data_IF_140501771959
#
_entry.id   IF_140501771959
#
_cell.length_a   1.000
_cell.length_b   1.000
_cell.length_c   1.000
_cell.angle_alpha   90.00
_cell.angle_beta   90.00
_cell.angle_gamma   90.00
#
_symmetry.space_group_name_H-M   'P 1'
#
loop_
_entity.id
_entity.type
_entity.pdbx_description
1 polymer ?
#
# COMPACT_ATOMS: atom_id res chain seq x y z
N UNK A 1 0.41 -10.39 -14.63
CA UNK A 1 -0.18 -11.36 -13.62
C UNK A 1 -1.58 -10.72 -13.27
N UNK A 2 -2.41 -11.20 -13.98
CA UNK A 2 -4.04 -10.40 -13.99
C UNK A 2 -4.30 -11.22 -12.54
N UNK A 3 -4.73 -10.29 -11.70
CA UNK A 3 -5.40 -10.57 -10.36
C UNK A 3 -7.06 -11.02 -10.40
N UNK A 4 -7.49 -11.76 -10.54
CA UNK A 4 -9.13 -11.57 -10.62
C UNK A 4 -9.81 -12.32 -9.82
N UNK A 5 -10.39 -11.63 -9.07
CA UNK A 5 -11.39 -12.54 -7.77
C UNK A 5 -12.36 -13.73 -8.80
N UNK A 6 -12.35 -14.73 -8.25
CA UNK A 6 -12.59 -15.93 -9.06
C UNK A 6 -14.29 -15.64 -9.41
N UNK A 7 -14.36 -15.87 -10.42
CA UNK A 7 -15.92 -16.14 -11.16
C UNK A 7 -16.21 -15.79 -12.71
N UNK A 8 -16.21 -17.07 -13.66
CA UNK A 8 -16.31 -16.41 -14.92
C UNK A 8 -15.81 -17.36 -15.90
N UNK A 9 -16.30 -18.73 -15.97
CA UNK A 9 -15.87 -19.46 -16.81
C UNK A 9 -15.70 -19.43 -18.69
N UNK A 10 -14.96 -20.00 -19.43
CA UNK A 10 -14.88 -20.35 -20.45
C UNK A 10 -15.48 -19.90 -21.99
N UNK A 11 -15.02 -18.38 -22.18
CA UNK A 11 -15.28 -18.43 -24.06
C UNK A 11 -13.93 -17.21 -24.56
N UNK A 12 -13.21 -17.63 -24.60
CA UNK A 12 -12.15 -15.94 -25.04
C UNK A 12 -10.83 -16.57 -26.19
N UNK A 13 -10.77 -17.92 -27.00
CA UNK A 13 -9.84 -18.45 -27.57
C UNK A 13 -9.30 -17.91 -28.74
N UNK A 14 -10.59 -17.45 -29.59
CA UNK A 14 -10.89 -16.79 -30.92
C UNK A 14 -10.67 -15.53 -31.49
N UNK A 15 -10.22 -14.23 -30.67
CA UNK A 15 -10.10 -12.86 -31.11
C UNK A 15 -8.69 -12.24 -31.41
N UNK A 16 -7.37 -13.45 -30.65
CA UNK A 16 -6.41 -13.25 -30.26
C UNK A 16 -5.38 -12.26 -31.64
N UNK A 17 -5.57 -13.28 -32.80
CA UNK A 17 -4.72 -13.12 -33.84
C UNK A 17 -4.97 -11.91 -35.25
N UNK A 18 -5.67 -11.33 -34.74
CA UNK A 18 -6.48 -10.14 -35.44
C UNK A 18 -5.41 -8.28 -35.20
N UNK A 19 -5.03 -8.70 -33.69
CA UNK A 19 -5.24 -7.06 -33.37
C UNK A 19 -3.51 -6.94 -33.46
N UNK A 20 -2.80 -7.92 -33.44
CA UNK A 20 -1.26 -7.72 -33.39
C UNK A 20 -0.63 -7.16 -34.46
N UNK A 21 -1.33 -7.45 -35.24
CA UNK A 21 -0.67 -6.70 -36.92
C UNK A 21 -0.87 -5.22 -37.20
N UNK A 22 -2.14 -4.59 -36.68
CA UNK A 22 -2.08 -3.52 -36.89
C UNK A 22 -1.20 -2.00 -35.64
N UNK A 23 -0.66 -2.78 -34.77
CA UNK A 23 0.45 -1.73 -33.79
C UNK A 23 1.21 -1.58 -33.90
N UNK A 24 2.25 -2.24 -34.59
CA UNK A 24 3.42 -2.18 -35.90
C UNK A 24 3.62 -1.00 -36.58
N UNK A 25 2.37 -0.39 -36.94
CA UNK A 25 2.63 0.90 -37.79
C UNK A 25 2.29 1.71 -37.38
N UNK A 26 1.23 1.87 -36.25
CA UNK A 26 1.31 2.96 -35.58
C UNK A 26 2.77 3.92 -34.79
N UNK A 27 3.12 2.42 -34.12
CA UNK A 27 4.60 2.96 -33.53
C UNK A 27 5.60 3.50 -34.54
N UNK A 28 5.68 3.01 -35.63
CA UNK A 28 6.40 3.98 -36.59
C UNK A 28 6.68 5.48 -36.87
N UNK A 29 5.33 5.83 -36.88
CA UNK A 29 4.84 7.10 -37.45
C UNK A 29 5.31 8.27 -36.05
N UNK A 30 5.04 7.71 -34.83
CA UNK A 30 5.32 8.49 -33.44
C UNK A 30 7.32 8.65 -33.58
N UNK A 31 7.59 8.16 -33.98
CA UNK A 31 9.53 8.32 -33.96
C UNK A 31 9.71 9.01 -34.82
N UNK A 32 9.12 10.17 -35.82
CA UNK A 32 9.86 11.03 -36.49
C UNK A 32 9.45 12.53 -35.96
N UNK A 33 8.92 12.63 -34.86
CA UNK A 33 8.75 13.90 -34.00
C UNK A 33 9.50 14.31 -33.41
N UNK A 34 10.93 14.43 -33.32
CA UNK A 34 11.84 15.27 -32.78
C UNK A 34 12.45 16.43 -33.41
N UNK A 35 11.24 17.38 -33.12
CA UNK A 35 11.50 18.68 -33.25
C UNK A 35 12.54 19.68 -32.54
N UNK A 36 13.23 20.42 -33.27
CA UNK A 36 14.63 21.07 -32.94
C UNK A 36 14.58 21.93 -31.90
N UNK A 37 15.18 22.09 -30.78
CA UNK A 37 14.80 23.09 -29.92
C UNK A 37 15.86 24.14 -30.30
N UNK A 38 15.77 25.48 -30.48
CA UNK A 38 16.64 26.49 -30.74
C UNK A 38 17.70 26.48 -29.39
N UNK A 39 18.71 26.51 -30.36
CA UNK A 39 20.09 27.10 -29.13
C UNK A 39 19.59 28.55 -29.22
N UNK A 40 19.57 29.65 -27.69
CA UNK A 40 19.68 30.64 -27.27
C UNK A 40 21.33 30.39 -26.33
N UNK A 41 21.45 32.20 -27.20
CA UNK A 41 22.91 32.16 -26.29
C UNK A 41 23.04 33.61 -26.13
N UNK A 42 23.10 34.27 -24.65
CA UNK A 42 23.51 35.50 -24.35
C UNK A 42 22.69 36.26 -23.38
N UNK A 43 22.13 36.94 -22.81
CA UNK A 43 23.54 37.49 -21.94
C UNK A 43 23.23 37.57 -20.36
N UNK A 44 24.71 38.36 -19.75
CA UNK A 44 24.31 38.33 -18.32
C UNK A 44 23.43 39.80 -17.76
N UNK A 45 22.39 39.85 -17.09
CA UNK A 45 21.72 40.63 -16.47
C UNK A 45 21.94 40.23 -14.81
N UNK A 46 22.41 41.27 -14.31
CA UNK A 46 22.27 40.91 -12.79
C UNK A 46 21.26 41.64 -12.15
N UNK A 47 20.28 40.86 -11.46
CA UNK A 47 18.33 41.37 -10.30
C UNK A 47 19.05 40.57 -9.37
N UNK A 48 19.31 41.89 -8.75
CA UNK A 48 19.07 42.07 -7.23
C UNK A 48 18.70 40.74 -6.32
N UNK A 49 19.48 40.92 -5.33
CA UNK A 49 19.40 39.76 -3.81
C UNK A 49 18.29 39.87 -3.67
N UNK A 50 17.76 38.80 -3.47
CA UNK A 50 16.67 38.39 -2.69
C UNK A 50 17.27 37.41 -1.70
N UNK A 51 16.91 38.31 -0.05
CA UNK A 51 17.24 37.55 0.72
C UNK A 51 16.75 36.22 0.79
N UNK A 52 16.99 34.90 0.64
CA UNK A 52 16.72 33.66 0.78
C UNK A 52 17.03 33.63 2.16
N UNK A 53 16.13 33.72 3.22
CA UNK A 53 15.59 33.21 4.50
C UNK A 53 15.86 32.00 4.27
N UNK A 54 16.53 31.17 4.26
CA UNK A 54 16.79 29.58 4.63
C UNK A 54 15.70 29.01 6.02
N UNK A 55 15.37 28.79 5.85
CA UNK A 55 14.38 28.04 7.22
C UNK A 55 15.05 26.46 6.73
N UNK A 56 15.99 26.63 7.65
CA UNK A 56 17.01 24.86 8.27
C UNK A 56 15.33 23.94 8.60
N UNK A 57 14.84 23.00 7.69
CA UNK A 57 13.92 22.43 7.80
C UNK A 57 14.73 20.97 8.34
N UNK A 58 14.81 21.22 9.91
CA UNK A 58 15.49 19.96 10.59
C UNK A 58 15.27 18.41 9.57
N UNK A 59 16.15 18.11 9.46
CA UNK A 59 16.10 16.41 8.39
C UNK A 59 15.47 15.53 9.54
N UNK A 60 14.39 14.63 9.14
CA UNK A 60 13.74 14.09 9.71
C UNK A 60 14.59 12.91 10.54
N UNK A 61 14.60 12.64 11.70
CA UNK A 61 15.49 11.56 12.58
C UNK A 61 15.17 10.78 11.78
N UNK A 62 15.96 9.32 11.40
CA UNK A 62 15.48 8.12 10.70
C UNK A 62 14.51 7.66 11.83
N UNK A 63 13.66 7.00 11.33
CA UNK A 63 12.75 6.00 12.22
C UNK A 63 13.46 4.60 11.78
N UNK A 64 13.81 4.19 13.30
CA UNK A 64 14.49 3.04 13.47
C UNK A 64 14.16 2.00 13.12
N UNK A 65 14.16 0.86 12.55
CA UNK A 65 13.74 0.02 11.80
C UNK A 65 14.02 -1.14 13.17
N UNK A 66 12.93 -1.58 13.65
CA UNK A 66 13.12 -2.11 15.24
C UNK A 66 14.37 -3.60 15.08
N UNK A 67 14.88 -3.68 15.49
CA UNK A 67 15.49 -5.12 15.67
C UNK A 67 14.71 -6.63 16.10
N UNK A 68 15.08 -7.68 15.38
CA UNK A 68 14.13 -8.99 15.78
C UNK A 68 13.88 -9.21 16.99
N UNK A 69 14.93 -8.42 17.74
CA UNK A 69 14.63 -9.06 19.48
C UNK A 69 13.62 -7.94 20.15
N UNK A 70 13.43 -6.82 19.56
CA UNK A 70 12.58 -5.87 19.87
C UNK A 70 11.26 -6.10 19.49
N UNK A 71 11.02 -7.03 18.27
CA UNK A 71 10.21 -7.20 17.63
C UNK A 71 9.55 -8.70 18.63
N UNK A 72 10.18 -9.31 19.14
CA UNK A 72 9.73 -10.46 20.26
C UNK A 72 9.47 -10.18 21.65
N UNK A 73 10.10 -8.54 21.57
CA UNK A 73 9.60 -8.34 23.36
C UNK A 73 8.22 -7.66 23.10
N UNK A 74 7.51 -7.33 22.09
CA UNK A 74 7.04 -6.26 22.01
C UNK A 74 5.47 -7.08 21.69
N UNK A 75 5.75 -8.75 21.18
CA UNK A 75 5.05 -9.61 21.30
C UNK A 75 4.23 -9.65 22.42
N UNK A 76 4.91 -9.60 23.93
CA UNK A 76 4.60 -9.73 25.15
C UNK A 76 3.62 -8.83 25.50
N UNK A 77 3.57 -7.91 24.96
CA UNK A 77 2.62 -6.14 25.25
C UNK A 77 1.86 -5.81 24.39
N UNK A 78 1.53 -7.02 22.77
CA UNK A 78 0.50 -6.11 22.24
C UNK A 78 -1.18 -6.47 22.12
N UNK A 79 -1.40 -4.85 22.59
CA UNK A 79 -3.04 -5.08 22.59
C UNK A 79 -3.63 -5.28 21.39
N UNK A 80 -3.25 -6.16 20.15
CA UNK A 80 -3.77 -6.30 18.92
C UNK A 80 -4.15 -5.05 18.27
N UNK A 81 -4.63 -5.62 16.73
CA UNK A 81 -5.44 -4.69 16.05
C UNK A 81 -6.70 -4.19 16.38
N UNK A 82 -7.24 -2.75 16.22
CA UNK A 82 -8.32 -2.52 16.17
C UNK A 82 -8.74 -2.05 14.64
N UNK A 83 -9.59 -2.75 14.18
CA UNK A 83 -10.08 -2.23 12.67
C UNK A 83 -11.66 -1.56 12.91
N UNK A 84 -11.97 -0.32 12.53
CA UNK A 84 -12.81 0.10 13.10
C UNK A 84 -13.91 0.28 11.71
N UNK A 85 -13.07 0.67 10.77
CA UNK A 85 -13.43 0.81 9.11
C UNK A 85 -12.78 -0.30 8.16
N UNK A 86 -13.06 -1.45 7.87
CA UNK A 86 -12.76 -2.25 7.05
C UNK A 86 -11.96 -2.04 5.54
N UNK A 87 -12.80 -0.81 4.80
CA UNK A 87 -12.57 -0.21 3.40
C UNK A 87 -11.30 0.77 4.48
N UNK A 88 -11.08 1.49 5.37
CA UNK A 88 -10.20 2.52 5.25
C UNK A 88 -8.58 1.35 5.30
N UNK A 89 -9.17 0.37 6.53
CA UNK A 89 -8.04 -0.79 6.65
C UNK A 89 -7.07 -1.33 5.37
N UNK A 90 -7.96 -2.01 4.85
CA UNK A 90 -8.21 -2.50 3.21
C UNK A 90 -7.33 -1.67 2.33
N UNK A 91 -7.61 -0.22 2.18
CA UNK A 91 -7.28 0.31 1.34
C UNK A 91 -5.44 0.98 1.71
N UNK A 92 -5.28 1.25 2.89
CA UNK A 92 -4.08 1.56 3.69
C UNK A 92 -3.16 0.11 3.46
N UNK A 93 -3.99 -0.72 3.86
CA UNK A 93 -2.72 -2.37 3.32
C UNK A 93 -2.47 -2.01 1.97
N UNK A 94 -3.78 -2.27 0.98
CA UNK A 94 -3.06 -2.38 -0.41
C UNK A 94 -2.31 -1.63 -0.62
N UNK A 95 -2.33 -0.32 -0.19
CA UNK A 95 -1.30 1.04 -0.97
C UNK A 95 -0.03 0.39 -0.70
N UNK A 96 0.14 -0.14 0.99
CA UNK A 96 1.59 -0.03 1.69
C UNK A 96 2.24 -1.70 1.16
N UNK A 97 1.17 -2.07 0.70
CA UNK A 97 1.83 -3.84 0.71
C UNK A 97 1.89 -4.29 -0.97
N UNK A 98 1.30 -3.04 -1.73
CA UNK A 98 1.16 -3.23 -3.39
C UNK A 98 0.22 -4.09 -3.34
N UNK A 99 -0.48 -4.70 -3.20
CA UNK A 99 -1.09 -5.80 -3.68
C UNK A 99 -2.27 -5.43 -4.96
N UNK A 100 -2.50 -4.22 -5.14
CA UNK A 100 -2.88 -3.68 -6.63
C UNK A 100 -4.19 -3.75 -6.76
N UNK A 101 -5.29 -4.05 -5.73
CA UNK A 101 -6.54 -4.42 -5.24
C UNK A 101 -6.84 -2.99 -6.03
N UNK A 102 -8.10 -2.91 -7.04
CA UNK A 102 -8.80 -1.49 -7.83
C UNK A 102 -10.01 -1.16 -6.02
N UNK A 103 -10.73 -0.19 -6.17
CA UNK A 103 -11.72 0.39 -5.39
C UNK A 103 -12.51 -0.78 -5.13
N UNK A 104 -13.39 -1.07 -6.12
CA UNK A 104 -14.07 -1.80 -6.19
C UNK A 104 -13.72 -3.69 -5.63
N UNK A 105 -12.62 -3.70 -6.01
CA UNK A 105 -12.03 -5.27 -5.34
C UNK A 105 -11.89 -4.71 -3.70
N UNK A 106 -11.22 -4.12 -3.71
CA UNK A 106 -11.98 -3.94 -2.01
C UNK A 106 -12.75 -3.47 -1.20
N UNK A 107 -13.42 -3.36 -1.79
CA UNK A 107 -15.34 -2.57 -1.34
C UNK A 107 -15.63 -4.05 -1.33
N UNK A 108 -16.09 -5.28 -2.17
CA UNK A 108 -15.91 -6.50 -2.49
C UNK A 108 -15.60 -7.08 -0.71
N UNK A 109 -14.14 -7.18 -1.08
CA UNK A 109 -13.01 -7.90 -0.21
C UNK A 109 -13.24 -7.64 1.30
N UNK A 110 -13.79 -6.18 1.60
CA UNK A 110 -13.87 -5.48 3.16
C UNK A 110 -15.33 -6.26 3.35
N UNK A 111 -16.82 -6.16 2.57
CA UNK A 111 -17.29 -7.69 2.53
C UNK A 111 -17.19 -8.67 3.08
N UNK A 112 -16.52 -8.93 2.29
CA UNK A 112 -16.44 -10.69 2.15
C UNK A 112 -15.56 -11.01 3.78
N UNK A 113 -14.60 -10.15 3.89
CA UNK A 113 -13.52 -9.96 4.86
C UNK A 113 -14.47 -9.86 6.84
N UNK A 114 -15.58 -8.76 6.61
CA UNK A 114 -16.52 -8.74 7.73
C UNK A 114 -17.28 -9.68 8.00
N UNK A 115 -17.96 -10.79 7.06
CA UNK A 115 -18.86 -11.59 6.98
C UNK A 115 -18.22 -13.13 7.35
N UNK A 116 -16.62 -12.98 6.70
CA UNK A 116 -16.11 -14.85 6.77
C UNK A 116 -15.15 -14.90 8.36
N UNK A 117 -14.47 -13.36 8.77
CA UNK A 117 -13.38 -13.35 9.20
C UNK A 117 -13.36 -12.11 10.23
N UNK A 118 -13.51 -11.24 10.09
CA UNK A 118 -13.77 -9.91 11.47
C UNK A 118 -15.16 -9.81 12.38
N UNK A 119 -15.89 -10.64 12.14
CA UNK A 119 -17.23 -11.25 12.97
C UNK A 119 -16.83 -11.83 14.10
N UNK A 120 -15.62 -12.62 14.03
CA UNK A 120 -14.74 -13.22 15.18
C UNK A 120 -14.35 -12.69 16.18
N UNK A 121 -13.91 -11.72 15.93
CA UNK A 121 -13.12 -10.22 16.53
C UNK A 121 -13.94 -9.27 16.89
N UNK A 122 -14.89 -9.49 16.67
CA UNK A 122 -16.39 -8.26 17.07
C UNK A 122 -16.59 -8.09 18.70
N UNK A 123 -16.20 -6.63 19.12
CA UNK A 123 -16.38 -6.52 20.38
C UNK A 123 -17.91 -5.79 20.42
N UNK A 124 -18.81 -5.95 21.02
CA UNK A 124 -20.30 -5.27 20.93
C UNK A 124 -20.40 -3.96 21.87
N UNK A 125 -19.51 -4.13 22.75
CA UNK A 125 -19.19 -2.92 23.81
C UNK A 125 -18.63 -2.18 23.17
N UNK A 126 -17.79 -2.07 22.45
CA UNK A 126 -17.10 -0.99 21.91
C UNK A 126 -17.48 -0.95 20.53
N UNK A 127 -18.02 -1.84 19.35
CA UNK A 127 -18.37 -1.43 18.41
C UNK A 127 -16.85 -1.35 17.25
N UNK A 128 -16.06 -2.23 17.49
CA UNK A 128 -15.20 -2.72 16.65
C UNK A 128 -14.58 -3.80 16.68
N UNK A 129 -13.57 -4.18 15.64
CA UNK A 129 -13.03 -5.27 15.65
C UNK A 129 -11.68 -5.86 16.22
N UNK A 130 -11.24 -6.42 17.20
CA UNK A 130 -10.16 -6.62 18.28
C UNK A 130 -9.19 -7.77 17.86
N UNK A 131 -8.03 -7.43 16.81
CA UNK A 131 -7.03 -8.57 16.08
C UNK A 131 -6.49 -8.80 17.18
N UNK A 132 -6.42 -9.68 18.01
CA UNK A 132 -5.35 -10.50 18.78
C UNK A 132 -4.37 -10.89 18.44
N UNK A 133 -4.26 -11.75 17.57
CA UNK A 133 -3.47 -12.49 16.61
C UNK A 133 -3.51 -12.38 15.37
N UNK A 134 -2.33 -11.66 14.85
CA UNK A 134 -1.63 -11.25 13.69
C UNK A 134 -1.82 -12.74 13.00
N UNK A 135 -0.93 -13.83 13.28
CA UNK A 135 -0.88 -14.84 12.32
C UNK A 135 -2.26 -15.50 12.04
N UNK A 136 -2.79 -15.43 13.14
CA UNK A 136 -4.16 -16.32 12.59
C UNK A 136 -5.14 -15.82 11.61
N UNK A 137 -5.42 -14.26 11.74
CA UNK A 137 -5.50 -13.30 11.31
C UNK A 137 -5.18 -13.19 9.77
N UNK A 138 -4.02 -12.74 9.27
CA UNK A 138 -3.34 -12.98 8.28
C UNK A 138 -3.81 -14.26 7.54
N UNK A 139 -3.78 -15.52 7.83
CA UNK A 139 -3.86 -16.79 7.76
C UNK A 139 -5.35 -16.73 7.10
N UNK A 140 -6.80 -16.47 7.66
CA UNK A 140 -7.42 -15.98 7.24
C UNK A 140 -8.04 -15.04 6.23
N UNK A 141 -7.45 -14.08 6.21
CA UNK A 141 -7.22 -12.77 5.44
C UNK A 141 -6.47 -13.47 3.88
N UNK A 142 -5.96 -13.97 4.04
CA UNK A 142 -5.36 -14.47 2.79
C UNK A 142 -5.73 -14.97 1.49
N UNK A 143 -6.76 -15.77 1.41
CA UNK A 143 -7.91 -16.16 0.85
C UNK A 143 -8.65 -15.83 0.59
N UNK A 144 -9.35 -14.69 1.41
CA UNK A 144 -10.28 -13.59 0.93
C UNK A 144 -9.76 -12.14 0.24
N UNK A 145 -8.15 -11.59 0.37
CA UNK A 145 -7.94 -11.24 -0.58
C UNK A 145 -7.44 -12.15 -1.61
N UNK A 146 -7.33 -13.39 -2.02
CA UNK A 146 -6.44 -14.02 -2.89
C UNK A 146 -5.04 -13.60 -3.04
N UNK A 147 -4.68 -13.37 -1.39
CA UNK A 147 -3.04 -13.69 -1.40
C UNK A 147 -2.11 -14.77 -1.50
N UNK A 148 -1.22 -15.02 -1.59
CA UNK A 148 -0.66 -16.08 -1.60
C UNK A 148 0.21 -15.87 -0.47
N UNK A 149 0.86 -17.40 -0.04
CA UNK A 149 1.53 -17.28 1.91
C UNK A 149 2.52 -16.64 1.79
N UNK A 150 3.34 -16.60 1.03
CA UNK A 150 4.41 -15.65 0.66
C UNK A 150 3.80 -13.70 1.10
N UNK A 151 2.95 -13.69 0.68
CA UNK A 151 2.25 -12.23 0.59
C UNK A 151 1.92 -12.51 1.96
N UNK A 152 0.90 -13.36 2.54
CA UNK A 152 0.53 -13.55 3.90
C UNK A 152 2.12 -13.26 4.70
N UNK A 153 2.82 -13.88 4.95
CA UNK A 153 4.07 -13.98 5.50
C UNK A 153 4.39 -12.21 5.54
N UNK A 154 4.62 -11.55 4.69
CA UNK A 154 5.50 -10.29 4.41
C UNK A 154 4.27 -9.18 5.32
N UNK A 155 2.65 -9.71 4.99
CA UNK A 155 2.20 -8.76 5.45
C UNK A 155 1.78 -8.62 6.78
N UNK A 156 1.86 -9.90 7.81
CA UNK A 156 2.37 -9.95 9.14
C UNK A 156 2.97 -9.24 9.67
N UNK A 157 4.50 -9.45 9.08
CA UNK A 157 5.68 -9.24 9.51
C UNK A 157 5.96 -7.40 9.09
N UNK A 158 5.62 -7.22 8.32
CA UNK A 158 4.93 -5.21 8.22
C UNK A 158 4.28 -4.79 8.95
N UNK A 159 2.59 -5.99 9.35
CA UNK A 159 1.88 -5.10 10.25
C UNK A 159 2.55 -4.97 11.68
N UNK A 160 3.08 -6.19 11.97
CA UNK A 160 4.03 -6.17 13.46
C UNK A 160 4.98 -4.99 13.31
N UNK A 161 5.89 -4.98 12.31
CA UNK A 161 6.97 -3.69 12.11
C UNK A 161 6.05 -2.29 12.34
N UNK A 162 4.82 -1.93 12.00
CA UNK A 162 3.80 -0.95 11.78
C UNK A 162 3.58 -0.84 13.61
N UNK A 163 3.04 -1.59 13.60
CA UNK A 163 2.55 -1.86 15.24
C UNK A 163 3.62 -1.36 16.00
N UNK A 164 4.83 -1.56 16.30
CA UNK A 164 6.04 -0.92 16.92
C UNK A 164 6.12 0.58 16.66
N UNK A 165 6.12 0.68 15.23
CA UNK A 165 5.85 2.28 15.12
C UNK A 165 5.30 3.26 15.90
N UNK A 166 3.71 2.69 15.49
CA UNK A 166 2.83 3.31 15.90
C UNK A 166 3.13 3.19 17.32
N UNK A 167 3.25 2.17 18.34
CA UNK A 167 3.90 2.56 19.59
C UNK A 167 5.00 3.49 20.38
N UNK A 168 5.80 3.58 19.63
CA UNK A 168 7.07 4.59 19.63
C UNK A 168 6.78 5.72 19.82
N UNK A 169 5.32 6.09 18.60
CA UNK A 169 5.26 7.63 17.80
C UNK A 169 3.96 7.75 19.33
N UNK A 170 3.28 6.81 19.99
CA UNK A 170 2.52 7.30 20.92
C UNK A 170 2.93 7.95 22.17
N UNK A 171 4.12 6.80 22.84
CA UNK A 171 5.09 6.98 23.58
C UNK A 171 5.91 8.09 23.78
N UNK A 172 6.43 9.16 22.33
CA UNK A 172 6.82 9.84 22.48
C UNK A 172 5.77 11.47 22.97
N UNK A 173 6.62 12.28 23.95
CA UNK A 173 6.21 13.31 24.66
C UNK A 173 6.19 14.47 23.34
N UNK A 174 4.89 15.08 23.56
CA UNK A 174 4.88 16.46 22.23
C UNK A 174 6.08 16.86 22.48
N UNK A 175 6.56 17.04 21.31
CA UNK A 175 7.45 18.30 21.15
C UNK A 175 7.29 19.65 21.27
N UNK A 176 7.64 20.20 22.04
CA UNK A 176 7.26 21.82 22.67
C UNK A 176 8.28 22.31 21.60
#
# INVERSE_FOLDING_TARGET
MDFVCRGGKEREHMEKRTLIRTFFILLALLLAGVIMVPVMSASDEECESSTIIGIDVPVPEPTVVPSDETLQSLREKDDGVIIDDTIVYLTYWNERMKWNLSEEEIKSCSRDLEEEVLVRYYDEDHDYYHINDLDIFGEALGPVLGLNKEHVVAFVQTHREQLVIDRQNHHRPPEL
#
